data_IF_851868965454
#
_entry.id   IF_851868965454
#
_cell.length_a   1.000
_cell.length_b   1.000
_cell.length_c   1.000
_cell.angle_alpha   90.00
_cell.angle_beta   90.00
_cell.angle_gamma   90.00
#
_symmetry.space_group_name_H-M   'P 1'
#
loop_
_entity.id
_entity.type
_entity.pdbx_description
1 polymer ?
#
# COMPACT_ATOMS: atom_id res chain seq x y z
N UNK A 1 31.46 -78.07 -27.49
CA UNK A 1 32.59 -76.89 -27.27
C UNK A 1 31.83 -75.57 -26.69
N UNK A 2 31.78 -75.37 -25.52
CA UNK A 2 31.29 -73.98 -25.39
C UNK A 2 32.81 -72.47 -25.58
N UNK A 3 32.06 -71.95 -26.37
CA UNK A 3 32.35 -70.55 -26.20
C UNK A 3 32.39 -69.35 -25.52
N UNK A 4 33.47 -69.37 -25.37
CA UNK A 4 34.12 -68.32 -24.16
C UNK A 4 34.07 -67.30 -24.68
N UNK A 5 32.56 -66.37 -24.47
CA UNK A 5 32.68 -64.59 -24.59
C UNK A 5 31.95 -63.80 -23.66
N UNK A 6 32.97 -63.83 -22.58
CA UNK A 6 32.82 -62.63 -21.42
C UNK A 6 34.39 -61.83 -21.49
N UNK A 7 35.03 -61.10 -22.38
CA UNK A 7 36.14 -60.30 -22.38
C UNK A 7 36.12 -58.79 -22.46
N UNK A 8 35.23 -57.77 -23.25
CA UNK A 8 35.00 -57.11 -23.60
C UNK A 8 34.50 -55.33 -22.28
N UNK A 9 34.07 -56.24 -21.75
CA UNK A 9 33.33 -55.18 -20.74
C UNK A 9 34.31 -55.00 -19.69
N UNK A 10 34.90 -56.08 -19.30
CA UNK A 10 36.30 -55.42 -18.14
C UNK A 10 37.53 -54.75 -18.45
N UNK A 11 37.70 -54.49 -20.13
CA UNK A 11 38.91 -53.07 -20.88
C UNK A 11 38.02 -52.21 -21.02
N UNK A 12 37.28 -52.00 -20.92
CA UNK A 12 35.70 -50.48 -20.95
C UNK A 12 35.54 -50.06 -19.53
N UNK A 13 35.99 -50.78 -18.47
CA UNK A 13 35.79 -50.38 -17.26
C UNK A 13 36.79 -49.63 -16.84
N UNK A 14 38.05 -50.00 -16.80
CA UNK A 14 39.84 -49.82 -16.77
C UNK A 14 40.18 -48.54 -17.50
N UNK A 15 39.45 -48.33 -18.98
CA UNK A 15 39.71 -47.47 -19.65
C UNK A 15 38.95 -45.74 -18.99
N UNK A 16 37.44 -46.43 -18.56
CA UNK A 16 36.56 -45.26 -17.90
C UNK A 16 37.60 -44.57 -16.31
N UNK A 17 38.39 -45.57 -15.52
CA UNK A 17 39.15 -45.25 -14.08
C UNK A 17 40.32 -44.59 -14.84
N UNK A 18 41.42 -44.53 -16.17
CA UNK A 18 42.23 -43.96 -16.18
C UNK A 18 41.63 -42.59 -17.07
N UNK A 19 40.92 -42.37 -17.40
CA UNK A 19 40.37 -40.69 -17.98
C UNK A 19 39.83 -40.40 -16.56
N UNK A 20 39.07 -40.80 -15.73
CA UNK A 20 38.59 -39.87 -14.42
C UNK A 20 39.94 -39.61 -13.46
N UNK A 21 40.95 -40.40 -13.57
CA UNK A 21 42.16 -39.85 -12.48
C UNK A 21 42.88 -38.61 -13.48
N UNK A 22 43.04 -38.92 -14.86
CA UNK A 22 43.48 -37.80 -15.36
C UNK A 22 42.94 -36.40 -15.27
N UNK A 23 41.55 -36.61 -15.14
CA UNK A 23 40.49 -35.27 -15.35
C UNK A 23 40.62 -34.40 -13.60
N UNK A 24 40.99 -35.48 -12.56
CA UNK A 24 40.84 -35.14 -11.34
C UNK A 24 42.86 -34.49 -10.90
N UNK A 25 43.45 -35.41 -11.68
CA UNK A 25 45.08 -34.28 -11.85
C UNK A 25 45.35 -33.29 -11.98
N UNK A 26 44.53 -32.50 -12.79
CA UNK A 26 44.08 -31.49 -13.58
C UNK A 26 43.82 -30.29 -12.68
N UNK A 27 43.23 -30.52 -11.56
CA UNK A 27 42.59 -29.59 -10.47
C UNK A 27 42.75 -29.26 -9.30
N UNK A 28 44.23 -29.88 -9.45
CA UNK A 28 45.31 -29.29 -8.32
C UNK A 28 46.69 -27.93 -8.50
N UNK A 29 45.45 -27.03 -9.25
CA UNK A 29 46.52 -25.88 -9.05
C UNK A 29 47.50 -25.62 -7.92
N UNK A 30 48.48 -24.98 -8.06
CA UNK A 30 49.56 -24.91 -7.07
C UNK A 30 49.09 -23.88 -6.04
N UNK A 31 48.97 -24.29 -5.13
CA UNK A 31 49.40 -22.89 -3.92
C UNK A 31 50.27 -22.32 -3.85
N UNK A 32 50.77 -21.04 -4.40
CA UNK A 32 51.09 -20.31 -3.80
C UNK A 32 51.44 -20.16 -2.23
N UNK A 33 52.03 -20.18 -1.62
CA UNK A 33 51.82 -19.74 -0.01
C UNK A 33 52.87 -18.08 -0.28
N UNK A 34 51.99 -17.17 -0.31
CA UNK A 34 52.62 -15.67 -0.24
C UNK A 34 52.04 -15.48 1.59
N UNK A 35 53.15 -15.68 2.28
CA UNK A 35 52.76 -15.20 3.55
C UNK A 35 52.46 -13.31 3.81
N UNK A 36 51.46 -13.16 3.28
CA UNK A 36 50.88 -11.56 3.59
C UNK A 36 51.07 -11.70 5.50
N UNK A 37 51.26 -11.02 6.05
CA UNK A 37 50.91 -10.27 7.56
C UNK A 37 49.58 -9.85 7.31
N UNK A 38 47.78 -10.63 7.54
CA UNK A 38 46.88 -10.76 7.68
C UNK A 38 46.70 -9.73 8.78
N UNK A 39 46.56 -8.32 8.56
CA UNK A 39 46.38 -7.25 9.46
C UNK A 39 44.38 -7.72 9.55
N UNK A 40 44.22 -8.34 10.47
CA UNK A 40 42.44 -8.70 11.28
C UNK A 40 41.90 -7.15 10.54
N UNK A 41 41.76 -6.68 9.25
CA UNK A 41 40.25 -6.41 9.62
C UNK A 41 39.19 -6.92 9.40
N UNK A 42 38.42 -6.84 10.13
CA UNK A 42 37.05 -8.02 10.20
C UNK A 42 36.16 -7.18 9.32
N UNK A 43 35.96 -7.82 7.93
CA UNK A 43 34.89 -6.95 7.47
C UNK A 43 34.11 -7.94 8.03
N UNK A 44 33.34 -7.17 8.33
CA UNK A 44 31.79 -7.08 8.53
C UNK A 44 31.57 -7.12 7.40
N UNK A 45 31.21 -8.28 6.48
CA UNK A 45 29.88 -8.42 5.52
C UNK A 45 29.06 -8.54 6.42
N UNK A 46 28.34 -7.40 6.06
CA UNK A 46 27.13 -6.94 6.30
C UNK A 46 26.53 -7.96 5.24
N UNK A 47 25.86 -8.82 5.85
CA UNK A 47 24.88 -9.40 5.45
C UNK A 47 23.26 -8.61 5.06
N UNK A 48 23.83 -7.88 3.47
CA UNK A 48 22.65 -7.14 3.33
C UNK A 48 20.94 -7.77 3.26
N UNK A 49 20.94 -8.40 4.05
CA UNK A 49 19.71 -8.78 3.92
C UNK A 49 18.38 -7.87 3.27
N UNK A 50 17.92 -7.98 1.88
CA UNK A 50 17.51 -7.41 0.90
C UNK A 50 15.94 -7.93 1.95
N UNK A 51 15.56 -7.28 2.09
CA UNK A 51 13.97 -7.36 2.85
C UNK A 51 13.48 -7.79 1.80
N UNK A 52 12.86 -8.98 2.00
CA UNK A 52 11.75 -9.44 1.08
C UNK A 52 10.31 -8.60 0.99
N UNK A 53 10.58 -7.17 0.52
CA UNK A 53 9.44 -6.21 0.31
C UNK A 53 8.42 -6.93 -0.36
N UNK A 54 7.39 -6.89 0.71
CA UNK A 54 5.75 -7.47 0.00
C UNK A 54 4.80 -6.06 -0.10
N UNK A 55 4.22 -6.09 -1.35
CA UNK A 55 3.23 -4.84 -1.78
C UNK A 55 1.61 -5.76 -1.87
N UNK A 56 0.73 -5.29 -0.69
CA UNK A 56 -0.71 -5.46 -1.34
C UNK A 56 -1.58 -4.43 -1.58
N UNK A 57 -2.33 -5.29 -2.88
CA UNK A 57 -2.58 -4.35 -3.51
C UNK A 57 -3.71 -4.50 -3.98
N UNK A 58 -4.88 -3.68 -5.03
CA UNK A 58 -6.37 -4.31 -5.52
C UNK A 58 -6.66 -3.95 -6.63
N UNK A 59 -7.50 -5.01 -7.59
CA UNK A 59 -7.66 -4.33 -8.69
C UNK A 59 -8.97 -4.41 -8.86
N UNK A 60 -9.39 -3.76 -8.74
CA UNK A 60 -11.07 -3.24 -9.02
C UNK A 60 -11.63 -3.29 -10.58
N UNK A 61 -12.62 -4.49 -10.62
CA UNK A 61 -13.15 -4.45 -12.28
C UNK A 61 -14.66 -4.25 -12.05
N UNK A 62 -15.10 -4.08 -13.18
CA UNK A 62 -16.86 -3.89 -13.22
C UNK A 62 -18.00 -5.13 -12.17
N UNK A 63 -17.61 -5.79 -12.08
CA UNK A 63 -18.07 -6.62 -11.13
C UNK A 63 -17.83 -7.63 -9.87
N UNK A 64 -16.21 -7.06 -9.74
CA UNK A 64 -15.16 -8.11 -8.94
C UNK A 64 -14.01 -6.74 -8.21
N UNK A 65 -13.50 -7.11 -6.86
CA UNK A 65 -12.62 -6.50 -6.57
C UNK A 65 -11.43 -8.15 -6.25
N UNK A 66 -10.61 -8.15 -7.10
CA UNK A 66 -9.40 -8.84 -6.87
C UNK A 66 -7.97 -8.44 -5.77
N UNK A 67 -8.01 -8.95 -4.58
CA UNK A 67 -6.75 -8.81 -3.75
C UNK A 67 -5.35 -9.64 -4.06
N UNK A 68 -4.36 -8.83 -4.44
CA UNK A 68 -2.95 -9.13 -4.92
C UNK A 68 -2.16 -8.82 -3.80
N UNK A 69 -0.96 -10.09 -3.66
CA UNK A 69 0.49 -9.73 -3.21
C UNK A 69 1.96 -9.98 -4.16
N UNK A 70 2.26 -8.52 -4.48
CA UNK A 70 3.53 -8.38 -4.83
C UNK A 70 4.75 -9.46 -4.15
N UNK A 71 5.24 -9.91 -4.49
CA UNK A 71 6.65 -10.45 -3.84
C UNK A 71 8.13 -9.88 -4.50
N UNK A 72 8.81 -8.99 -3.97
CA UNK A 72 9.78 -8.24 -4.79
C UNK A 72 10.96 -9.17 -5.37
N UNK A 73 11.48 -10.05 -4.37
CA UNK A 73 12.51 -10.92 -4.41
C UNK A 73 12.38 -11.95 -5.11
N UNK A 74 11.17 -12.18 -5.04
CA UNK A 74 10.66 -13.48 -6.48
C UNK A 74 10.11 -13.17 -7.99
N UNK A 75 9.64 -11.47 -7.53
CA UNK A 75 9.10 -10.73 -8.89
C UNK A 75 7.86 -11.53 -9.19
N UNK A 76 7.25 -12.50 -8.05
CA UNK A 76 5.54 -13.20 -8.05
C UNK A 76 4.64 -12.19 -7.55
N UNK A 77 3.32 -12.14 -8.62
CA UNK A 77 2.27 -11.30 -8.33
C UNK A 77 1.22 -12.71 -7.98
N UNK A 78 0.93 -12.85 -6.66
CA UNK A 78 -0.09 -14.15 -6.08
C UNK A 78 -1.62 -13.31 -5.46
N UNK A 79 -2.79 -13.89 -6.96
CA UNK A 79 -3.85 -13.36 -6.06
C UNK A 79 -4.41 -13.88 -4.85
N UNK A 80 -4.56 -13.12 -3.98
CA UNK A 80 -4.97 -14.34 -2.96
C UNK A 80 -6.66 -13.96 -2.05
N UNK A 81 -7.17 -13.51 -3.06
CA UNK A 81 -8.84 -13.10 -2.45
C UNK A 81 -9.29 -12.74 -3.59
N UNK A 82 -10.39 -12.68 -3.72
CA UNK A 82 -11.73 -12.56 -5.18
C UNK A 82 -12.83 -12.32 -4.27
N UNK A 83 -13.84 -11.14 -4.71
CA UNK A 83 -15.04 -11.33 -4.13
C UNK A 83 -16.09 -11.74 -5.28
N UNK A 84 -15.74 -12.10 -6.43
CA UNK A 84 -16.76 -12.10 -7.66
C UNK A 84 -18.12 -12.86 -7.47
N UNK A 85 -18.21 -13.84 -6.67
CA UNK A 85 -19.36 -14.75 -6.29
C UNK A 85 -19.94 -14.61 -4.61
N UNK A 86 -19.41 -13.07 -4.44
CA UNK A 86 -20.06 -13.02 -2.82
C UNK A 86 -21.00 -11.99 -3.20
N UNK A 87 -22.22 -11.97 -2.84
CA UNK A 87 -23.32 -10.95 -2.03
C UNK A 87 -22.86 -9.34 -1.84
N UNK A 88 -21.90 -9.22 -0.76
CA UNK A 88 -20.90 -8.22 -0.15
C UNK A 88 -20.24 -8.32 -1.07
N UNK A 89 -19.75 -7.29 -2.02
CA UNK A 89 -18.13 -6.59 -2.60
C UNK A 89 -17.15 -5.26 -1.86
N UNK A 90 -16.05 -5.93 -1.92
CA UNK A 90 -15.25 -5.14 -1.48
C UNK A 90 -15.33 -3.64 -2.18
N UNK A 91 -15.36 -2.45 -1.46
CA UNK A 91 -15.59 -1.32 -1.82
C UNK A 91 -13.70 -0.91 -1.94
N UNK A 92 -13.34 -1.22 -0.50
CA UNK A 92 -11.93 -0.82 -0.12
C UNK A 92 -11.46 -1.87 1.05
N UNK A 93 -10.19 -1.83 0.71
CA UNK A 93 -9.52 -2.42 1.76
C UNK A 93 -8.85 -1.07 2.24
N UNK A 94 -8.94 -0.97 4.06
CA UNK A 94 -8.61 0.47 4.33
C UNK A 94 -7.02 0.04 5.21
N UNK A 95 -7.41 -0.94 5.88
CA UNK A 95 -5.67 -1.44 6.23
C UNK A 95 -5.28 -2.71 6.66
N UNK A 96 -3.62 -2.61 7.17
CA UNK A 96 -3.42 -3.83 6.60
C UNK A 96 -2.24 -4.27 7.94
N UNK A 97 -2.44 -5.31 9.11
CA UNK A 97 -1.24 -5.39 10.20
C UNK A 97 -1.60 -7.12 10.46
N UNK A 98 -0.59 -7.89 10.37
CA UNK A 98 -0.15 -8.93 10.42
C UNK A 98 -0.24 -9.94 9.65
N UNK A 99 -0.54 -9.79 8.01
CA UNK A 99 -1.05 -11.06 7.24
C UNK A 99 -2.38 -10.85 7.58
N UNK A 100 -3.21 -9.47 8.36
CA UNK A 100 -4.58 -9.23 8.07
C UNK A 100 -5.23 -7.92 7.97
N UNK A 101 -6.08 -8.08 6.46
CA UNK A 101 -6.66 -6.76 6.39
C UNK A 101 -8.09 -6.98 6.52
N UNK A 102 -8.31 -5.00 6.83
CA UNK A 102 -9.25 -5.14 7.33
C UNK A 102 -10.40 -4.23 6.00
N UNK A 103 -11.01 -4.58 5.40
CA UNK A 103 -12.08 -4.47 4.02
C UNK A 103 -12.73 -3.94 4.68
N UNK A 104 -13.80 -2.71 3.88
CA UNK A 104 -15.12 -2.05 3.79
C UNK A 104 -15.97 -2.95 2.45
N UNK A 105 -17.06 -3.40 2.49
CA UNK A 105 -17.79 -4.65 1.99
C UNK A 105 -19.34 -3.64 2.02
N UNK A 106 -19.48 -3.75 0.81
CA UNK A 106 -21.15 -3.30 0.70
C UNK A 106 -22.31 -4.32 -0.03
N UNK A 107 -23.50 -3.79 -0.28
CA UNK A 107 -24.13 -4.85 -1.63
C UNK A 107 -24.49 -3.73 -2.66
N UNK A 108 -25.71 -4.13 -3.59
CA UNK A 108 -26.19 -2.99 -4.47
C UNK A 108 -26.98 -1.94 -3.12
N UNK A 109 -27.63 -2.09 -2.55
CA UNK A 109 -28.02 -1.72 -1.49
C UNK A 109 -26.97 -0.65 -0.86
N UNK A 110 -26.97 0.46 -0.56
CA UNK A 110 -25.94 1.59 -0.14
C UNK A 110 -26.30 1.45 1.50
N UNK A 111 -27.28 0.33 2.30
CA UNK A 111 -27.32 0.75 3.42
C UNK A 111 -26.70 -0.49 4.07
N UNK A 112 -26.86 -1.34 2.79
CA UNK A 112 -25.99 -2.30 3.44
C UNK A 112 -24.43 -2.54 3.06
N UNK A 113 -23.48 -2.06 4.50
CA UNK A 113 -22.56 -2.47 4.35
C UNK A 113 -21.41 -2.23 5.68
N UNK A 114 -20.46 -3.30 5.47
CA UNK A 114 -19.82 -3.78 6.71
C UNK A 114 -18.33 -4.00 6.62
N UNK A 115 -17.78 -4.15 7.91
CA UNK A 115 -16.57 -4.00 8.16
C UNK A 115 -16.02 -5.44 8.58
N UNK A 116 -14.85 -5.93 7.69
CA UNK A 116 -14.77 -7.21 7.78
C UNK A 116 -13.11 -7.49 7.49
N UNK A 117 -12.78 -8.76 8.37
CA UNK A 117 -11.22 -8.49 8.73
C UNK A 117 -11.07 -10.24 7.35
N UNK A 118 -9.84 -10.01 6.37
CA UNK A 118 -9.39 -11.13 5.62
C UNK A 118 -8.27 -11.34 6.42
N UNK A 119 -7.81 -12.67 5.95
CA UNK A 119 -6.48 -12.95 6.04
C UNK A 119 -5.94 -13.53 4.90
N UNK A 120 -4.24 -12.85 4.71
CA UNK A 120 -3.54 -12.60 3.52
C UNK A 120 -2.97 -14.45 3.48
N UNK A 121 -3.40 -15.26 3.94
CA UNK A 121 -2.87 -16.58 4.00
C UNK A 121 -3.34 -17.46 2.65
N UNK A 122 -3.24 -18.76 2.54
CA UNK A 122 -3.85 -19.31 1.37
C UNK A 122 -4.99 -19.39 1.43
N UNK A 123 -5.81 -19.54 2.79
CA UNK A 123 -7.28 -19.39 2.99
C UNK A 123 -7.92 -18.97 2.93
N UNK A 124 -7.75 -16.93 3.22
CA UNK A 124 -8.58 -15.99 3.42
C UNK A 124 -9.39 -16.46 4.06
N UNK A 125 -9.78 -16.47 5.12
CA UNK A 125 -10.59 -16.21 6.24
C UNK A 125 -11.59 -15.54 5.85
N UNK A 126 -12.38 -15.63 5.88
CA UNK A 126 -13.25 -13.98 6.50
C UNK A 126 -13.98 -13.79 7.68
N UNK A 127 -13.93 -12.90 8.59
CA UNK A 127 -14.65 -12.49 9.69
C UNK A 127 -15.67 -11.28 10.10
N UNK A 128 -16.36 -11.43 9.89
CA UNK A 128 -17.19 -10.06 10.26
C UNK A 128 -16.84 -9.59 11.60
N UNK A 129 -17.03 -8.06 11.29
CA UNK A 129 -16.32 -6.93 12.80
C UNK A 129 -17.17 -5.92 12.67
N UNK A 130 -18.31 -5.74 11.86
CA UNK A 130 -19.66 -5.04 12.10
C UNK A 130 -20.57 -5.15 10.84
N UNK A 131 -21.28 -5.73 11.08
CA UNK A 131 -22.38 -5.92 10.07
C UNK A 131 -23.15 -5.09 9.59
N UNK A 132 -23.34 -3.49 10.46
CA UNK A 132 -24.32 -2.41 9.77
C UNK A 132 -23.59 -1.00 10.11
N UNK A 133 -22.53 -1.06 9.26
CA UNK A 133 -21.43 -0.25 9.17
C UNK A 133 -21.72 0.63 8.21
N UNK A 134 -22.57 2.25 8.21
CA UNK A 134 -22.68 2.88 7.43
C UNK A 134 -21.86 4.11 7.20
N UNK A 135 -21.44 4.72 6.08
CA UNK A 135 -20.66 5.71 5.95
C UNK A 135 -20.43 6.89 4.59
N UNK A 136 -20.43 7.86 4.84
CA UNK A 136 -21.09 8.51 3.43
C UNK A 136 -19.26 8.49 2.58
N UNK A 137 -18.07 8.56 3.65
CA UNK A 137 -17.16 8.86 2.81
C UNK A 137 -16.52 7.70 3.38
N UNK A 138 -15.54 7.29 2.43
CA UNK A 138 -14.45 6.18 2.83
C UNK A 138 -13.84 6.57 4.11
N UNK A 139 -14.07 5.50 4.88
CA UNK A 139 -13.53 5.69 6.49
C UNK A 139 -12.10 5.53 6.59
N UNK A 140 -11.37 6.01 7.31
CA UNK A 140 -9.74 5.82 7.90
C UNK A 140 -9.55 4.97 9.21
N UNK A 141 -8.81 4.16 9.22
CA UNK A 141 -8.34 3.27 10.45
C UNK A 141 -6.90 4.07 10.65
N UNK A 142 -7.14 3.71 12.75
CA UNK A 142 -5.77 4.01 12.89
C UNK A 142 -4.65 3.00 12.23
N UNK A 143 -3.02 3.46 12.96
CA UNK A 143 -2.61 2.16 12.59
C UNK A 143 -2.25 0.91 13.33
N UNK A 144 -2.66 1.17 14.44
CA UNK A 144 -3.08 0.11 14.81
C UNK A 144 -4.18 -1.21 15.09
N UNK A 145 -5.16 -0.08 13.82
CA UNK A 145 -6.40 -1.44 13.95
C UNK A 145 -7.69 -1.54 14.85
N UNK A 146 -7.02 -0.31 16.04
CA UNK A 146 -8.28 -0.46 17.22
C UNK A 146 -9.17 0.42 16.95
N UNK A 147 -8.90 1.58 16.07
CA UNK A 147 -10.03 2.92 16.15
C UNK A 147 -10.42 2.73 14.64
N UNK A 148 -11.72 3.26 13.88
CA UNK A 148 -11.92 3.82 12.90
C UNK A 148 -12.93 5.55 12.72
N UNK A 149 -12.56 6.16 11.85
CA UNK A 149 -13.07 7.37 11.79
C UNK A 149 -14.00 7.17 10.40
N UNK A 150 -15.15 7.86 10.26
CA UNK A 150 -16.12 7.66 9.30
C UNK A 150 -17.01 9.11 9.39
N UNK A 151 -17.91 8.95 8.51
CA UNK A 151 -18.73 10.16 8.30
C UNK A 151 -20.09 9.92 8.04
N UNK A 152 -20.91 10.49 8.65
CA UNK A 152 -22.41 10.10 8.40
C UNK A 152 -23.05 11.61 7.99
N UNK A 153 -24.12 11.72 6.93
CA UNK A 153 -24.62 12.82 6.61
C UNK A 153 -26.23 12.75 7.26
N UNK A 154 -26.54 14.23 7.77
CA UNK A 154 -27.75 14.27 7.94
C UNK A 154 -28.79 15.69 6.94
N UNK A 155 -30.22 15.06 6.72
CA UNK A 155 -30.50 15.94 6.12
C UNK A 155 -31.91 16.71 7.07
N UNK A 156 -31.58 16.10 8.02
CA UNK A 156 -32.74 16.63 9.06
C UNK A 156 -32.43 18.50 9.50
N UNK A 157 -33.21 19.54 9.62
CA UNK A 157 -32.92 20.80 9.64
C UNK A 157 -31.85 21.09 10.94
N UNK A 158 -32.43 20.50 12.12
CA UNK A 158 -31.26 20.58 13.36
C UNK A 158 -30.27 20.29 13.30
N UNK A 159 -30.08 18.63 12.65
CA UNK A 159 -28.83 18.05 12.32
C UNK A 159 -28.15 18.11 10.24
N UNK A 160 -29.04 18.86 10.10
CA UNK A 160 -28.11 19.18 8.82
C UNK A 160 -26.57 19.32 8.36
N UNK A 161 -25.77 18.32 7.72
CA UNK A 161 -24.64 18.20 7.47
C UNK A 161 -24.17 17.22 7.56
N UNK A 162 -22.73 17.11 7.24
CA UNK A 162 -22.00 15.68 7.85
C UNK A 162 -21.67 15.54 9.37
N UNK A 163 -21.38 14.56 9.81
CA UNK A 163 -20.41 14.64 11.31
C UNK A 163 -19.46 13.41 11.04
N UNK A 164 -18.42 13.84 11.34
CA UNK A 164 -17.22 12.97 11.91
C UNK A 164 -17.28 12.41 13.44
N UNK A 165 -17.12 11.00 13.23
CA UNK A 165 -17.44 10.04 14.33
C UNK A 165 -15.77 9.03 14.33
N UNK A 166 -15.69 8.90 15.61
CA UNK A 166 -14.55 7.84 15.80
C UNK A 166 -15.73 6.82 16.92
N UNK A 167 -14.73 5.32 16.16
CA UNK A 167 -15.59 4.78 17.03
C UNK A 167 -13.99 3.13 16.88
N UNK A 168 -14.25 2.77 18.02
CA UNK A 168 -13.94 1.09 17.72
C UNK A 168 -14.30 0.15 16.36
N UNK A 169 -13.78 -0.79 16.09
CA UNK A 169 -13.82 -1.33 14.44
C UNK A 169 -15.32 -1.81 14.95
N UNK A 170 -15.97 -2.62 15.78
CA UNK A 170 -17.01 -3.27 16.25
C UNK A 170 -18.36 -1.81 16.27
N UNK A 171 -17.85 -0.86 16.76
CA UNK A 171 -18.86 0.08 16.60
C UNK A 171 -19.02 0.39 17.92
N UNK A 172 -18.30 0.30 19.05
CA UNK A 172 -18.24 -0.01 20.35
C UNK A 172 -17.50 1.57 20.46
N UNK A 173 -17.43 2.61 21.52
CA UNK A 173 -17.37 3.94 21.69
C UNK A 173 -17.21 5.31 20.76
N UNK A 174 -18.60 4.73 20.12
CA UNK A 174 -18.69 5.58 19.42
C UNK A 174 -19.01 7.16 19.57
N UNK A 175 -17.87 8.29 19.47
CA UNK A 175 -17.87 9.97 19.58
C UNK A 175 -17.71 10.62 18.81
N UNK A 176 -18.55 11.94 18.54
CA UNK A 176 -18.50 12.73 17.55
C UNK A 176 -17.58 13.37 17.63
N UNK A 177 -16.37 13.66 16.60
CA UNK A 177 -15.26 14.52 16.23
C UNK A 177 -15.59 15.98 15.81
N UNK A 178 -16.19 15.89 14.89
CA UNK A 178 -16.56 17.35 14.31
C UNK A 178 -17.69 17.46 13.72
N UNK A 179 -18.48 18.50 13.23
CA UNK A 179 -19.72 18.54 12.33
C UNK A 179 -19.52 19.56 11.88
N UNK A 180 -19.79 19.54 10.17
CA UNK A 180 -19.73 20.67 9.26
C UNK A 180 -20.94 20.58 7.71
N UNK A 181 -21.33 21.90 7.36
CA UNK A 181 -22.16 21.81 6.33
C UNK A 181 -21.36 21.53 4.96
N UNK A 182 -19.99 21.46 5.40
CA UNK A 182 -19.15 21.48 4.04
C UNK A 182 -18.58 19.99 3.44
N UNK A 183 -18.97 19.82 2.50
CA UNK A 183 -18.78 18.45 1.49
C UNK A 183 -17.71 18.11 2.10
N UNK A 184 -17.16 17.19 2.78
CA UNK A 184 -15.87 16.45 3.08
C UNK A 184 -15.71 15.68 2.11
N UNK A 185 -14.27 15.61 1.60
CA UNK A 185 -13.80 15.58 0.31
C UNK A 185 -12.65 14.11 0.78
N UNK A 186 -11.81 14.10 2.01
CA UNK A 186 -11.45 13.46 1.83
C UNK A 186 -10.37 13.44 3.49
N UNK A 187 -10.10 12.40 3.88
CA UNK A 187 -9.84 12.41 5.65
C UNK A 187 -8.35 11.00 5.48
N UNK A 188 -7.44 11.83 6.35
CA UNK A 188 -6.21 10.92 6.89
C UNK A 188 -5.74 10.48 8.15
N UNK A 189 -5.26 10.12 8.61
CA UNK A 189 -4.39 9.58 10.06
C UNK A 189 -3.14 9.71 9.98
N UNK A 190 -2.96 10.59 10.74
CA UNK A 190 -1.61 10.07 11.20
C UNK A 190 -1.20 8.53 12.13
N UNK A 191 0.11 8.61 12.22
CA UNK A 191 0.90 7.37 13.12
C UNK A 191 0.32 7.84 14.25
N UNK A 192 0.39 9.09 14.80
CA UNK A 192 0.41 9.71 16.34
C UNK A 192 -1.11 10.05 16.52
N UNK A 193 -2.24 9.63 15.94
CA UNK A 193 -3.37 10.05 15.48
C UNK A 193 -4.48 11.14 15.43
N UNK A 194 -3.28 11.53 14.98
CA UNK A 194 -3.81 12.80 14.54
C UNK A 194 -4.66 13.05 13.32
N UNK A 195 -6.13 13.52 12.93
CA UNK A 195 -6.77 13.58 11.98
C UNK A 195 -6.41 14.77 11.67
N UNK A 196 -6.38 14.74 9.70
CA UNK A 196 -6.74 15.67 9.06
C UNK A 196 -8.24 15.56 8.13
N UNK A 197 -8.62 16.26 7.86
CA UNK A 197 -9.75 16.44 6.97
C UNK A 197 -9.75 17.87 5.88
N UNK A 198 -10.13 17.05 4.79
CA UNK A 198 -10.33 17.87 3.73
C UNK A 198 -11.80 18.58 3.26
N UNK A 199 -12.17 19.45 3.47
CA UNK A 199 -13.62 19.93 2.90
C UNK A 199 -13.78 20.95 1.93
N UNK A 200 -14.49 21.23 1.07
CA UNK A 200 -14.75 22.27 0.52
C UNK A 200 -14.67 23.72 1.15
N UNK A 201 -13.73 24.50 0.55
CA UNK A 201 -13.96 25.69 0.94
C UNK A 201 -14.96 26.54 0.50
N UNK A 202 -15.69 27.28 1.35
CA UNK A 202 -16.60 28.43 0.71
C UNK A 202 -15.74 29.87 0.18
N UNK A 203 -15.06 29.94 -0.12
CA UNK A 203 -13.95 30.43 -1.04
C UNK A 203 -13.79 30.29 -2.47
N UNK A 204 -13.99 28.49 -2.40
CA UNK A 204 -13.47 28.10 -3.95
C UNK A 204 -12.29 27.20 -3.40
N UNK A 205 -12.12 26.53 -3.70
CA UNK A 205 -11.26 24.95 -3.84
C UNK A 205 -11.23 24.35 -2.36
N UNK A 206 -10.38 23.78 -1.49
CA UNK A 206 -10.49 22.74 -0.32
C UNK A 206 -9.94 23.66 1.10
N UNK A 207 -10.29 23.03 1.93
CA UNK A 207 -10.31 24.09 3.76
C UNK A 207 -9.56 22.53 4.25
N UNK A 208 -8.23 22.51 4.40
CA UNK A 208 -7.21 21.40 5.37
C UNK A 208 -7.39 21.79 6.56
N UNK A 209 -8.08 21.05 7.51
CA UNK A 209 -8.33 20.99 8.76
C UNK A 209 -7.68 19.73 9.43
N UNK A 210 -7.23 20.21 11.35
CA UNK A 210 -6.58 19.68 11.84
C UNK A 210 -7.10 19.15 13.01
N UNK A 211 -7.25 17.57 13.17
CA UNK A 211 -7.98 17.30 14.52
C UNK A 211 -6.94 17.01 15.44
N UNK A 212 -6.65 17.15 16.59
CA UNK A 212 -5.68 16.45 17.71
C UNK A 212 -6.70 16.36 18.66
N UNK A 213 -6.60 14.88 18.89
CA UNK A 213 -7.27 14.16 20.20
C UNK A 213 -6.76 14.33 21.35
N UNK A 214 -5.63 14.52 21.65
CA UNK A 214 -5.21 14.64 22.76
C UNK A 214 -5.84 15.92 23.52
N UNK A 215 -6.08 17.42 22.63
CA UNK A 215 -7.14 18.66 23.00
C UNK A 215 -8.14 18.71 22.64
N UNK A 216 -9.06 17.34 21.90
CA UNK A 216 -10.39 17.82 22.04
C UNK A 216 -10.06 18.85 20.65
N UNK A 217 -9.72 19.52 19.78
CA UNK A 217 -9.33 20.25 19.18
C UNK A 217 -9.05 20.29 17.94
N UNK A 218 -10.40 21.03 16.78
CA UNK A 218 -10.33 21.06 15.50
C UNK A 218 -9.49 22.71 15.36
N UNK A 219 -8.64 23.04 14.24
CA UNK A 219 -7.97 23.97 13.99
C UNK A 219 -7.81 24.24 12.35
N UNK A 220 -8.42 25.51 11.47
CA UNK A 220 -8.03 25.38 10.63
C UNK A 220 -6.77 25.65 9.94
N UNK A 221 -6.44 24.79 8.95
CA UNK A 221 -5.07 24.97 9.17
C UNK A 221 -4.51 25.14 7.95
N UNK A 222 -4.64 25.04 6.53
CA UNK A 222 -4.43 25.54 5.24
C UNK A 222 -5.75 25.74 4.98
N UNK A 223 -5.72 26.32 3.49
CA UNK A 223 -6.56 26.87 2.69
C UNK A 223 -5.95 26.86 0.70
N UNK A 224 -6.48 25.59 0.16
CA UNK A 224 -6.15 25.31 -0.90
C UNK A 224 -7.02 25.78 -2.04
N UNK A 225 -6.47 26.86 -3.52
CA UNK A 225 -7.41 27.80 -4.28
C UNK A 225 -7.84 26.19 -4.91
N UNK A 226 -7.67 25.22 -5.33
CA UNK A 226 -8.20 24.23 -5.99
C UNK A 226 -8.30 22.95 -5.14
N UNK A 227 -9.46 22.29 -5.67
CA UNK A 227 -10.17 21.04 -4.52
C UNK A 227 -8.98 20.15 -4.57
N UNK A 228 -9.14 20.04 -3.70
CA UNK A 228 -8.52 18.52 -3.47
C UNK A 228 -9.14 17.19 -3.60
N UNK A 229 -8.07 16.18 -3.59
CA UNK A 229 -9.11 14.48 -4.47
C UNK A 229 -8.66 13.82 -3.44
N UNK A 230 -7.70 13.95 -2.78
CA UNK A 230 -7.01 13.22 -1.32
C UNK A 230 -5.80 13.28 -0.74
N UNK A 231 -6.02 12.64 0.40
CA UNK A 231 -4.87 13.53 1.61
C UNK A 231 -4.66 12.36 2.63
N UNK A 232 -3.18 12.70 2.56
CA UNK A 232 -2.87 11.43 3.59
C UNK A 232 -1.62 11.97 4.47
N UNK A 233 -1.00 11.51 5.72
CA UNK A 233 -0.29 12.13 6.86
C UNK A 233 1.05 11.41 6.65
N UNK A 234 2.33 11.89 6.42
CA UNK A 234 3.20 11.37 5.95
C UNK A 234 4.43 12.00 7.36
N UNK A 235 4.90 11.94 8.16
CA UNK A 235 5.50 12.60 9.68
C UNK A 235 5.56 13.81 10.25
N UNK A 236 5.66 14.97 9.74
CA UNK A 236 5.16 16.42 10.56
C UNK A 236 4.84 17.19 8.93
N UNK A 237 4.13 16.38 8.09
CA UNK A 237 4.17 16.56 6.59
C UNK A 237 2.38 16.16 6.42
N UNK A 238 1.70 16.86 5.56
CA UNK A 238 0.33 16.74 4.69
C UNK A 238 0.99 16.59 3.26
N UNK A 239 0.63 15.08 3.06
CA UNK A 239 0.66 14.78 1.72
C UNK A 239 -0.74 14.93 0.73
N UNK A 240 -0.97 15.39 -0.08
CA UNK A 240 -2.55 15.32 -0.45
C UNK A 240 -1.78 15.74 -2.26
N UNK A 241 -3.32 15.00 -2.82
CA UNK A 241 -3.52 15.29 -4.48
C UNK A 241 -4.21 16.54 -4.90
N UNK A 242 -4.00 17.38 -5.30
CA UNK A 242 -4.82 18.76 -5.86
C UNK A 242 -5.32 18.92 -7.29
N UNK A 243 -5.92 19.08 -7.58
CA UNK A 243 -6.80 19.30 -9.18
C UNK A 243 -5.56 20.70 -9.79
N UNK A 244 -5.18 20.42 -10.85
CA UNK A 244 -4.22 21.67 -11.61
C UNK A 244 -5.11 23.12 -12.24
N UNK A 245 -6.09 22.57 -12.48
CA UNK A 245 -7.31 23.88 -13.05
C UNK A 245 -8.95 23.20 -12.25
N UNK A 246 -9.42 24.35 -11.76
CA UNK A 246 -10.85 24.04 -11.76
C UNK A 246 -11.81 24.06 -13.14
N UNK A 247 -12.40 22.91 -13.07
CA UNK A 247 -13.31 22.55 -13.78
C UNK A 247 -12.51 22.26 -15.77
N UNK A 248 -11.16 21.56 -15.19
CA UNK A 248 -11.05 21.25 -16.28
C UNK A 248 -10.80 19.52 -16.93
N UNK A 249 -11.71 19.01 -18.17
CA UNK A 249 -11.29 18.33 -18.27
C UNK A 249 -10.01 17.33 -17.98
N UNK A 250 -9.16 18.03 -18.25
CA UNK A 250 -7.37 17.88 -18.04
C UNK A 250 -7.52 16.98 -16.60
N UNK A 251 -7.72 15.76 -15.95
CA UNK A 251 -7.86 15.40 -15.00
C UNK A 251 -6.79 14.84 -13.78
N UNK A 252 -5.50 15.54 -14.27
CA UNK A 252 -4.48 15.30 -14.27
C UNK A 252 -3.81 15.76 -12.33
N UNK A 253 -4.34 15.51 -11.00
CA UNK A 253 -4.39 16.02 -10.33
C UNK A 253 -2.34 15.85 -9.48
N UNK A 254 -1.57 16.83 -9.12
CA UNK A 254 -0.56 16.71 -8.52
C UNK A 254 -0.35 16.83 -7.31
N UNK A 255 0.89 15.94 -6.53
CA UNK A 255 0.80 15.80 -5.49
C UNK A 255 1.86 17.11 -4.45
N UNK A 256 1.22 17.20 -3.50
CA UNK A 256 1.78 18.43 -2.87
C UNK A 256 2.78 17.52 -1.51
N UNK A 257 3.31 18.68 -0.73
CA UNK A 257 3.65 18.01 0.51
C UNK A 257 2.96 19.63 1.43
N UNK A 258 2.66 19.63 2.91
CA UNK A 258 2.84 21.11 2.99
C UNK A 258 3.11 20.40 4.56
N UNK A 259 3.95 21.09 5.25
CA UNK A 259 4.68 21.00 6.31
C UNK A 259 3.42 21.93 7.56
N UNK A 260 4.38 22.04 8.85
CA UNK A 260 3.62 22.41 10.11
C UNK A 260 3.42 24.15 10.16
N UNK A 261 4.60 24.36 9.26
CA UNK A 261 4.98 25.78 8.82
C UNK A 261 4.27 25.88 7.85
N UNK A 262 2.96 25.94 7.33
CA UNK A 262 2.47 25.67 6.04
C UNK A 262 3.34 26.46 5.02
N UNK A 263 4.20 25.50 4.90
CA UNK A 263 4.97 25.61 3.50
C UNK A 263 4.69 24.77 2.19
N UNK A 264 3.97 25.01 1.28
CA UNK A 264 3.80 23.58 0.02
C UNK A 264 4.87 24.23 -0.45
N UNK A 265 5.05 22.50 -0.86
CA UNK A 265 6.26 22.45 -1.85
C UNK A 265 5.40 21.15 -2.67
N UNK A 266 5.79 21.24 -3.79
CA UNK A 266 5.44 20.00 -5.06
C UNK A 266 6.38 19.05 -5.45
N UNK A 267 5.84 17.79 -5.17
CA UNK A 267 6.95 16.70 -5.22
C UNK A 267 6.90 16.06 -6.68
N UNK A 268 5.76 15.98 -7.74
CA UNK A 268 5.63 15.30 -8.34
C UNK A 268 6.51 15.68 -9.52
N UNK A 269 7.28 14.67 -9.98
CA UNK A 269 8.64 14.97 -11.05
C UNK A 269 8.23 15.59 -12.65
N UNK A 270 6.76 15.54 -13.10
CA UNK A 270 5.86 15.78 -14.17
C UNK A 270 4.66 15.79 -14.22
N UNK A 271 4.15 16.25 -15.41
CA UNK A 271 2.42 16.12 -15.41
C UNK A 271 2.17 14.57 -15.35
N UNK A 272 2.43 13.82 -14.45
CA UNK A 272 1.54 12.77 -13.98
C UNK A 272 0.52 12.52 -13.65
N UNK A 273 -0.95 11.85 -13.93
CA UNK A 273 -1.98 11.33 -13.96
C UNK A 273 -2.32 10.93 -12.86
N UNK A 274 -1.94 11.39 -11.22
CA UNK A 274 -1.86 10.75 -9.90
C UNK A 274 -2.91 10.12 -9.16
N UNK A 275 -3.19 8.82 -8.77
CA UNK A 275 -4.15 8.44 -8.26
C UNK A 275 -3.58 7.63 -7.02
N UNK A 276 -4.52 7.47 -5.61
CA UNK A 276 -4.21 6.64 -4.69
C UNK A 276 -3.02 6.89 -3.86
N UNK A 277 -2.55 7.75 -2.82
CA UNK A 277 -1.34 7.65 -2.56
C UNK A 277 -1.65 6.85 -1.24
N UNK A 278 -1.08 6.02 -0.67
CA UNK A 278 -0.81 5.21 -0.25
C UNK A 278 1.13 5.54 0.70
N UNK A 279 0.55 5.99 2.32
CA UNK A 279 2.06 5.79 3.49
C UNK A 279 2.01 4.88 3.70
N UNK A 280 3.43 4.24 3.62
CA UNK A 280 3.69 3.24 4.74
C UNK A 280 5.01 3.53 5.55
N UNK A 281 5.68 3.55 6.24
CA UNK A 281 6.86 4.02 6.87
C UNK A 281 7.70 4.94 6.62
N UNK A 282 6.98 6.14 6.07
CA UNK A 282 7.29 7.44 5.52
C UNK A 282 7.91 7.41 4.14
N UNK A 283 7.62 6.50 3.85
CA UNK A 283 7.29 5.99 1.73
C UNK A 283 6.42 6.13 1.05
N UNK A 284 5.97 7.01 0.49
CA UNK A 284 5.03 7.89 0.07
C UNK A 284 4.74 6.45 -1.57
N UNK A 285 3.88 5.81 -1.76
CA UNK A 285 3.66 5.23 -2.66
C UNK A 285 2.22 5.72 -3.08
N UNK A 286 2.45 5.48 -4.94
CA UNK A 286 1.15 6.32 -5.51
C UNK A 286 1.11 5.04 -6.78
N UNK A 287 -0.26 5.88 -7.64
CA UNK A 287 -0.04 5.11 -8.96
C UNK A 287 -0.28 5.98 -9.98
N UNK A 288 0.51 5.76 -10.88
CA UNK A 288 0.18 6.93 -12.49
C UNK A 288 0.11 6.55 -13.54
N UNK A 289 -1.05 7.25 -14.06
CA UNK A 289 -1.84 6.29 -14.77
C UNK A 289 -1.92 7.71 -16.04
N UNK A 290 -0.63 8.07 -16.20
CA UNK A 290 -0.29 8.96 -17.55
C UNK A 290 0.00 8.04 -19.05
N UNK A 291 0.35 7.03 -18.86
CA UNK A 291 0.68 5.93 -19.91
C UNK A 291 -0.34 4.98 -20.06
N UNK A 292 -1.71 5.04 -19.81
CA UNK A 292 -2.21 3.91 -19.47
C UNK A 292 -3.64 4.04 -19.57
N UNK A 293 -4.52 3.32 -20.43
CA UNK A 293 -5.57 2.96 -20.37
C UNK A 293 -5.89 2.14 -19.01
N UNK A 294 -5.01 1.45 -18.14
CA UNK A 294 -5.03 0.68 -17.08
C UNK A 294 -3.87 1.18 -16.24
N UNK A 295 -4.53 1.54 -15.11
CA UNK A 295 -3.61 2.37 -14.25
C UNK A 295 -2.12 1.05 -13.59
N UNK A 296 -1.01 2.23 -13.63
CA UNK A 296 0.48 1.48 -13.34
C UNK A 296 0.79 1.87 -11.72
N UNK A 297 1.05 1.32 -11.37
CA UNK A 297 1.91 1.26 -9.33
C UNK A 297 3.47 1.69 -9.77
N UNK A 298 3.67 3.20 -9.04
CA UNK A 298 4.62 3.44 -8.85
C UNK A 298 5.19 3.28 -7.67
N UNK A 299 6.42 3.16 -7.41
CA UNK A 299 6.94 2.62 -6.30
C UNK A 299 7.92 3.73 -5.56
N UNK A 300 7.91 4.37 -4.23
CA UNK A 300 8.70 4.91 -3.23
C UNK A 300 9.17 6.18 -3.51
N UNK A 301 8.53 7.92 -3.45
CA UNK A 301 9.25 8.84 -3.05
C UNK A 301 10.23 8.79 -1.94
N UNK A 302 11.07 8.04 -1.52
CA UNK A 302 11.83 8.52 -1.07
C UNK A 302 12.83 9.21 -1.76
N UNK A 303 13.65 10.28 -1.32
CA UNK A 303 14.67 11.10 -2.48
C UNK A 303 15.47 10.31 -3.08
N UNK A 304 14.99 10.24 -4.31
CA UNK A 304 15.59 9.33 -5.81
C UNK A 304 14.47 8.14 -5.75
N UNK A 305 14.04 8.16 -7.11
CA UNK A 305 13.28 7.06 -7.85
C UNK A 305 14.19 5.98 -7.94
N UNK A 306 13.86 4.66 -7.23
CA UNK A 306 14.15 3.78 -7.96
C UNK A 306 12.54 3.34 -8.21
N UNK A 307 12.39 3.35 -9.50
CA UNK A 307 11.35 2.49 -10.16
C UNK A 307 11.40 1.19 -9.40
N UNK A 308 10.39 0.68 -9.52
CA UNK A 308 9.88 -0.80 -9.48
C UNK A 308 10.36 -1.54 -10.91
N UNK A 309 11.19 -2.50 -10.80
CA UNK A 309 11.90 -3.18 -12.36
C UNK A 309 10.83 -4.34 -12.79
N UNK A 310 9.51 -3.84 -12.05
CA UNK A 310 8.08 -5.14 -12.38
C UNK A 310 7.62 -3.75 -12.33
N UNK A 311 6.12 -3.28 -13.33
CA UNK A 311 5.13 -2.61 -13.71
C UNK A 311 4.22 -3.28 -13.14
N UNK A 312 3.27 -2.95 -11.87
CA UNK A 312 2.14 -3.66 -11.42
C UNK A 312 1.05 -2.98 -11.59
N UNK A 313 -0.09 -3.74 -12.02
CA UNK A 313 -1.12 -3.13 -12.84
C UNK A 313 -2.27 -3.04 -11.35
N UNK A 314 -3.11 -1.84 -10.95
CA UNK A 314 -3.61 -1.75 -9.53
C UNK A 314 -4.13 -0.34 -9.26
N UNK A 315 -6.41 -0.45 -8.97
CA UNK A 315 -6.69 0.47 -9.08
C UNK A 315 -6.42 1.32 -7.24
N UNK A 316 -5.63 0.47 -6.42
CA UNK A 316 -5.05 0.98 -4.92
C UNK A 316 -4.14 -0.02 -4.33
N UNK A 317 -3.35 0.61 -4.03
CA UNK A 317 -2.32 0.43 -2.45
C UNK A 317 -2.95 0.10 -1.16
N UNK A 318 -2.93 -0.99 -0.49
CA UNK A 318 -3.58 -0.99 1.05
C UNK A 318 -2.49 -1.42 2.11
N UNK A 319 -1.30 -1.93 1.86
CA UNK A 319 0.07 -2.93 2.35
C UNK A 319 1.00 -2.81 1.84
N UNK A 320 2.07 -2.93 3.03
CA UNK A 320 3.62 -3.29 2.75
C UNK A 320 4.07 -3.31 3.57
N UNK A 321 4.65 -5.07 3.39
CA UNK A 321 5.58 -5.27 4.53
C UNK A 321 6.81 -5.46 4.22
#
# INVERSE_FOLDING_TARGET
>A
MPTNRKRPIFFLTILFFVVSIWFFSQGLGKRTDNSQKKNNTISNDIFDFKSDRKIFYALIEPNQTNLYRYTESVKETKRFYFDKDEEFKIIKALSMDNGNIIVFEGTTDETKKRLVQITTDQKANKKIINENFYTYNLPVISKNNKKIIYTSFSNVEKDYGFTIFSAELNGENKRQIYRTQNNIMSMGLSADNTLVISENSPSGGSMIKIYDFSQDKIENFYETENNLVEIAWKNSEIIFLQKTKPNSNENSPEMFSLDKNKNIKKISLKKTNLSNIFINNDEIYYIDKTNSTDATLSGAIQSIQKPMDKIIIASYIFGVE
#
